data_IF_063507790210
#
_entry.id   IF_063507790210
#
_cell.length_a   1.000
_cell.length_b   1.000
_cell.length_c   1.000
_cell.angle_alpha   90.00
_cell.angle_beta   90.00
_cell.angle_gamma   90.00
#
_symmetry.space_group_name_H-M   'P 1'
#
loop_
_entity.id
_entity.type
_entity.pdbx_description
1 polymer ?
#
# COMPACT_ATOMS: atom_id res chain seq x y z
N UNK A 1 -15.61 13.32 -7.74
CA UNK A 1 -15.85 13.08 -6.62
C UNK A 1 -14.62 13.50 -5.71
N UNK A 2 -15.08 14.79 -5.37
CA UNK A 2 -14.26 15.39 -4.34
C UNK A 2 -14.38 14.48 -2.92
N UNK A 3 -12.51 13.79 -2.29
CA UNK A 3 -12.34 13.58 -0.97
C UNK A 3 -12.64 14.62 -0.35
N UNK A 4 -13.44 14.66 0.93
CA UNK A 4 -13.54 15.42 2.05
C UNK A 4 -12.58 15.71 2.28
N UNK A 5 -11.95 16.83 2.68
CA UNK A 5 -10.59 17.02 3.42
C UNK A 5 -10.89 17.00 4.80
N UNK A 6 -12.10 16.89 5.72
CA UNK A 6 -11.77 16.53 7.00
C UNK A 6 -11.83 15.18 7.28
N UNK A 7 -11.96 14.26 6.13
CA UNK A 7 -11.97 12.63 5.89
C UNK A 7 -10.18 12.75 5.88
N UNK A 8 -9.64 13.60 5.14
CA UNK A 8 -8.29 13.31 5.00
C UNK A 8 -7.26 13.94 6.27
N UNK A 9 -8.12 14.57 7.26
CA UNK A 9 -7.22 15.12 8.81
C UNK A 9 -7.51 14.25 9.83
N UNK A 10 -8.08 13.70 9.99
CA UNK A 10 -8.61 12.69 10.96
C UNK A 10 -8.92 11.15 10.98
N UNK A 11 -8.41 10.95 9.57
CA UNK A 11 -8.69 9.75 9.56
C UNK A 11 -7.22 9.20 8.58
N UNK A 12 -6.39 7.96 9.81
CA UNK A 12 -5.21 7.24 9.25
C UNK A 12 -5.72 5.99 8.48
N UNK A 13 -5.62 5.64 7.33
CA UNK A 13 -5.76 4.02 7.06
C UNK A 13 -4.34 3.26 7.47
N UNK A 14 -4.48 2.01 8.14
CA UNK A 14 -3.58 1.16 8.19
C UNK A 14 -4.02 0.02 6.94
N UNK A 15 -3.12 0.23 5.74
CA UNK A 15 -3.68 -0.95 4.85
C UNK A 15 -2.59 -2.14 4.72
N UNK A 16 -2.57 -3.50 5.51
CA UNK A 16 -2.32 -4.46 5.93
C UNK A 16 -2.19 -5.72 5.19
N UNK A 17 -0.92 -6.36 4.37
CA UNK A 17 -1.18 -7.31 3.65
C UNK A 17 0.23 -8.15 3.47
N UNK A 18 0.11 -9.58 3.24
CA UNK A 18 1.11 -10.23 3.15
C UNK A 18 2.29 -9.69 2.28
N UNK A 19 1.48 -9.45 1.53
CA UNK A 19 2.73 -9.18 0.36
C UNK A 19 1.99 -7.15 0.02
N UNK A 20 3.49 -7.11 -0.64
CA UNK A 20 3.30 -5.53 -1.31
C UNK A 20 4.43 -5.51 -2.31
N UNK A 21 3.66 -5.08 -3.69
CA UNK A 21 4.89 -4.74 -4.82
C UNK A 21 5.33 -3.39 -4.53
N UNK A 22 5.89 -3.08 -4.06
CA UNK A 22 6.63 -1.48 -3.82
C UNK A 22 7.54 -1.39 -4.88
N UNK A 23 8.55 -2.35 -5.33
CA UNK A 23 9.60 -2.14 -6.43
C UNK A 23 10.29 -3.48 -6.66
N UNK A 24 10.48 -3.68 -7.67
CA UNK A 24 10.75 -5.20 -8.28
C UNK A 24 12.27 -5.41 -7.81
N UNK A 25 12.93 -4.44 -6.98
CA UNK A 25 13.97 -5.01 -6.22
C UNK A 25 13.74 -5.91 -4.84
N UNK A 26 12.64 -5.45 -4.22
CA UNK A 26 12.26 -5.40 -2.77
C UNK A 26 11.24 -6.78 -3.08
N UNK A 27 12.50 -8.02 -2.34
CA UNK A 27 11.13 -9.14 -2.69
C UNK A 27 10.15 -9.48 -1.05
N UNK A 28 9.32 -8.72 -1.43
CA UNK A 28 8.00 -8.51 -0.11
C UNK A 28 6.75 -8.86 -1.41
N UNK A 29 6.76 -9.31 -2.62
CA UNK A 29 6.23 -9.87 -2.90
C UNK A 29 6.38 -10.89 -4.37
N UNK A 30 5.51 -12.13 -4.75
CA UNK A 30 5.53 -13.08 -5.75
C UNK A 30 4.53 -12.97 -6.90
N UNK A 31 3.65 -12.66 -6.50
CA UNK A 31 2.28 -12.69 -7.50
C UNK A 31 1.03 -11.41 -7.33
N UNK A 32 0.17 -11.64 -7.85
CA UNK A 32 -1.20 -11.25 -8.15
C UNK A 32 -0.99 -10.02 -7.07
N UNK A 33 -1.27 -10.77 -5.79
CA UNK A 33 -1.84 -10.56 -4.86
C UNK A 33 -0.60 -8.66 -4.21
N UNK A 34 0.11 -8.94 -4.43
CA UNK A 34 1.56 -7.79 -4.12
C UNK A 34 1.84 -6.87 -5.50
N UNK A 35 1.15 -7.35 -6.13
CA UNK A 35 0.75 -6.69 -7.71
C UNK A 35 -0.26 -5.06 -7.08
N UNK A 36 -1.31 -5.86 -6.78
CA UNK A 36 -2.51 -5.57 -6.12
C UNK A 36 -2.62 -4.54 -5.14
N UNK A 37 -1.66 -5.04 -4.06
CA UNK A 37 -1.53 -4.34 -2.66
C UNK A 37 -0.62 -2.77 -3.31
N UNK A 38 0.45 -3.22 -4.15
CA UNK A 38 1.19 -1.81 -4.33
C UNK A 38 0.35 -0.94 -5.58
N UNK A 39 -0.40 -1.66 -5.98
CA UNK A 39 -1.33 -0.85 -6.92
C UNK A 39 -2.61 0.14 -6.16
N UNK A 40 -2.87 -0.40 -4.68
CA UNK A 40 -3.59 0.35 -4.28
C UNK A 40 -2.72 1.82 -3.77
N UNK A 41 -1.77 1.11 -3.13
CA UNK A 41 -1.05 2.16 -2.25
C UNK A 41 -0.75 3.37 -3.37
N UNK A 42 -0.32 3.09 -4.06
CA UNK A 42 0.16 4.08 -5.52
C UNK A 42 -1.02 4.70 -5.77
N UNK A 43 -2.34 4.13 -5.94
CA UNK A 43 -3.89 5.16 -6.21
C UNK A 43 -3.90 5.90 -5.08
N UNK A 44 -3.86 5.42 -4.02
CA UNK A 44 -3.91 6.16 -2.27
C UNK A 44 -3.15 7.42 -2.15
N UNK A 45 -1.76 7.36 -3.15
CA UNK A 45 -0.64 8.40 -3.27
C UNK A 45 -1.00 9.09 -3.99
N UNK A 46 -1.41 8.89 -4.72
CA UNK A 46 -2.00 9.81 -5.95
C UNK A 46 -3.23 10.88 -5.94
N UNK A 47 -4.37 10.07 -4.93
CA UNK A 47 -5.21 10.66 -3.74
C UNK A 47 -5.23 11.41 -2.97
N UNK A 48 -3.57 11.55 -2.58
CA UNK A 48 -3.60 12.14 -1.44
C UNK A 48 -3.63 11.38 -0.32
N UNK A 49 -4.29 10.67 -0.12
CA UNK A 49 -4.92 9.91 1.04
C UNK A 49 -3.88 9.75 2.19
N UNK A 50 -4.46 9.63 3.56
CA UNK A 50 -3.37 9.95 4.73
C UNK A 50 -3.98 8.31 4.91
N UNK A 51 -2.97 7.08 4.00
CA UNK A 51 -2.55 5.98 4.29
C UNK A 51 -1.34 5.07 4.70
N UNK A 52 -1.07 4.77 5.94
CA UNK A 52 0.03 3.86 6.35
C UNK A 52 -0.24 2.13 5.96
N UNK A 53 0.79 1.83 4.78
CA UNK A 53 0.60 0.43 4.62
C UNK A 53 1.64 -0.05 5.17
N UNK A 54 1.30 -2.04 5.31
CA UNK A 54 2.39 -2.54 6.47
C UNK A 54 2.23 -3.66 5.52
N UNK A 55 3.67 -4.52 5.72
CA UNK A 55 3.84 -5.59 5.26
C UNK A 55 4.98 -6.33 5.90
N UNK A 56 5.68 -7.42 5.76
CA UNK A 56 6.38 -8.63 6.17
C UNK A 56 7.65 -8.21 5.21
N UNK A 57 9.37 -8.23 5.31
CA UNK A 57 10.04 -7.77 5.09
C UNK A 57 10.29 -9.19 5.29
N UNK A 58 10.38 -9.47 4.22
CA UNK A 58 10.94 -11.46 4.33
C UNK A 58 12.86 -11.30 4.11
N UNK A 59 13.29 -11.96 4.30
CA UNK A 59 14.87 -11.98 4.67
C UNK A 59 15.11 -12.89 3.49
N UNK A 60 14.97 -14.12 3.12
CA UNK A 60 14.27 -14.73 1.69
C UNK A 60 13.17 -14.11 1.23
N UNK A 61 13.28 -13.65 0.32
CA UNK A 61 11.92 -13.43 -0.38
C UNK A 61 10.50 -15.11 -1.04
N UNK A 62 10.03 -14.75 -1.29
CA UNK A 62 9.22 -15.92 -2.11
C UNK A 62 10.74 -16.67 -3.36
#
# INVERSE_FOLDING_TARGET
MEIDEELKRNTTVAYISMEIGVDSNIPTYSGGLGVLSGDTIRSSADLELPMVAICLCYSTGY
#
